data_IF_135887495943
#
_entry.id   IF_135887495943
#
_cell.length_a   1.000
_cell.length_b   1.000
_cell.length_c   1.000
_cell.angle_alpha   90.00
_cell.angle_beta   90.00
_cell.angle_gamma   90.00
#
_symmetry.space_group_name_H-M   'P 1'
#
loop_
_entity.id
_entity.type
_entity.pdbx_description
1 polymer ?
#
# COMPACT_ATOMS: atom_id res chain seq x y z
N UNK A 1 26.92 -50.10 -31.00
CA UNK A 1 28.20 -51.10 -30.84
C UNK A 1 28.87 -50.10 -29.55
N UNK A 2 28.73 -50.78 -28.57
CA UNK A 2 29.47 -50.55 -27.44
C UNK A 2 28.69 -50.16 -26.04
N UNK A 3 29.10 -51.67 -25.71
CA UNK A 3 28.96 -51.85 -23.82
C UNK A 3 29.49 -50.98 -22.99
N UNK A 4 29.26 -50.37 -21.96
CA UNK A 4 30.30 -50.77 -20.84
C UNK A 4 28.98 -51.23 -19.70
N UNK A 5 28.66 -52.33 -19.18
CA UNK A 5 28.78 -53.01 -18.17
C UNK A 5 29.70 -53.03 -16.95
N UNK A 6 29.33 -52.32 -15.72
CA UNK A 6 29.55 -52.26 -14.47
C UNK A 6 28.71 -53.54 -13.63
N UNK A 7 29.82 -54.26 -13.20
CA UNK A 7 28.87 -55.56 -12.26
C UNK A 7 29.22 -55.54 -10.86
N UNK A 8 28.80 -56.19 -9.97
CA UNK A 8 29.19 -56.61 -9.07
C UNK A 8 29.08 -55.97 -7.35
N UNK A 9 28.29 -56.35 -6.31
CA UNK A 9 27.51 -57.25 -5.71
C UNK A 9 27.00 -57.40 -4.38
N UNK A 10 25.57 -57.92 -4.17
CA UNK A 10 25.26 -58.16 -3.01
C UNK A 10 24.57 -57.41 -2.15
N UNK A 11 23.25 -57.16 -1.57
CA UNK A 11 22.94 -57.03 -0.23
C UNK A 11 21.09 -56.73 0.39
N UNK A 12 20.71 -57.96 -0.16
CA UNK A 12 19.34 -58.32 1.12
C UNK A 12 18.27 -57.62 0.27
N UNK A 13 16.88 -57.79 0.32
CA UNK A 13 15.93 -57.21 -0.20
C UNK A 13 14.82 -57.09 1.35
N UNK A 14 14.35 -55.43 1.39
CA UNK A 14 13.56 -55.22 2.08
C UNK A 14 13.34 -54.01 1.94
N UNK A 15 13.01 -53.09 1.24
CA UNK A 15 11.08 -52.52 1.55
C UNK A 15 11.00 -52.32 0.27
N UNK A 16 9.60 -52.96 -0.04
CA UNK A 16 8.32 -52.30 -1.74
C UNK A 16 8.32 -50.92 -1.00
N UNK A 17 9.40 -49.62 -1.27
CA UNK A 17 8.58 -48.63 -1.59
C UNK A 17 7.80 -49.17 -2.88
N UNK A 18 6.07 -48.39 -3.15
CA UNK A 18 5.57 -48.41 -4.26
C UNK A 18 6.00 -47.48 -5.07
N UNK A 19 6.11 -47.83 -6.20
CA UNK A 19 6.55 -46.94 -7.62
C UNK A 19 5.52 -45.85 -8.06
N UNK A 20 4.57 -45.66 -7.40
CA UNK A 20 3.32 -45.13 -7.48
C UNK A 20 3.23 -43.85 -6.99
N UNK A 21 4.48 -43.03 -6.33
CA UNK A 21 4.35 -41.64 -6.03
C UNK A 21 5.55 -40.75 -6.65
N UNK A 22 5.98 -41.39 -7.93
CA UNK A 22 7.10 -40.38 -8.74
C UNK A 22 6.30 -39.39 -9.53
N UNK A 23 5.22 -38.80 -9.73
CA UNK A 23 4.96 -38.39 -10.93
C UNK A 23 3.94 -37.62 -10.64
N UNK A 24 3.36 -36.98 -9.15
CA UNK A 24 3.11 -35.67 -8.81
C UNK A 24 3.71 -34.32 -8.77
N UNK A 25 5.21 -34.12 -9.56
CA UNK A 25 5.44 -33.01 -9.67
C UNK A 25 4.66 -31.64 -10.28
N UNK A 26 3.79 -31.26 -9.68
CA UNK A 26 3.11 -29.98 -10.28
C UNK A 26 3.71 -29.60 -10.49
N UNK A 27 3.85 -29.22 -11.81
CA UNK A 27 5.01 -27.85 -12.57
C UNK A 27 4.83 -27.02 -11.89
N UNK A 28 6.12 -26.74 -10.76
CA UNK A 28 5.80 -25.22 -10.20
C UNK A 28 5.78 -23.90 -11.09
N UNK A 29 4.52 -23.34 -11.16
CA UNK A 29 4.10 -22.19 -11.77
C UNK A 29 5.36 -20.91 -12.06
N UNK A 30 5.63 -20.86 -13.30
CA UNK A 30 6.79 -20.07 -13.59
C UNK A 30 6.54 -18.90 -13.56
N UNK A 31 7.00 -18.19 -12.45
CA UNK A 31 6.59 -15.96 -12.38
C UNK A 31 6.26 -15.63 -13.20
N UNK A 32 5.15 -15.17 -13.10
CA UNK A 32 4.54 -14.44 -14.49
C UNK A 32 5.19 -13.56 -14.65
N UNK A 33 5.69 -12.94 -15.92
CA UNK A 33 6.15 -11.81 -16.35
C UNK A 33 5.23 -10.74 -17.10
N UNK A 34 5.56 -9.07 -16.74
CA UNK A 34 4.92 -8.13 -17.23
C UNK A 34 4.73 -8.40 -18.66
N UNK A 35 2.88 -8.30 -19.10
CA UNK A 35 3.49 -8.63 -20.60
C UNK A 35 3.91 -7.16 -21.05
N UNK A 36 4.11 -5.81 -20.56
CA UNK A 36 4.33 -4.85 -21.22
C UNK A 36 4.73 -3.83 -20.01
N UNK A 37 5.99 -2.72 -20.57
CA UNK A 37 6.89 -2.08 -19.75
C UNK A 37 5.45 -0.47 -18.52
N UNK A 38 4.84 -0.55 -19.84
CA UNK A 38 4.19 0.38 -19.14
C UNK A 38 3.09 0.25 -18.49
N UNK A 39 3.10 -1.16 -18.47
CA UNK A 39 1.99 -2.02 -16.73
C UNK A 39 2.54 -1.61 -15.99
N UNK A 40 4.08 -2.10 -15.87
CA UNK A 40 4.84 -2.07 -14.31
C UNK A 40 4.73 -0.60 -14.43
N UNK A 41 5.50 0.33 -14.54
CA UNK A 41 5.22 1.66 -14.85
C UNK A 41 4.37 2.16 -13.98
N UNK A 42 3.28 2.18 -14.65
CA UNK A 42 1.70 2.82 -13.89
C UNK A 42 1.30 1.87 -12.79
N UNK A 43 1.59 1.00 -12.59
CA UNK A 43 1.37 -0.12 -11.43
C UNK A 43 2.32 0.42 -10.26
N UNK A 44 3.57 0.84 -10.43
CA UNK A 44 4.75 1.35 -9.77
C UNK A 44 3.97 2.80 -9.38
N UNK A 45 3.74 3.91 -10.23
CA UNK A 45 2.99 5.23 -10.21
C UNK A 45 1.63 4.80 -9.33
N UNK A 46 1.43 4.02 -9.58
CA UNK A 46 -0.30 3.71 -8.62
C UNK A 46 0.01 3.33 -6.85
N UNK A 47 1.76 2.68 -6.69
CA UNK A 47 1.52 2.52 -5.71
C UNK A 47 2.64 3.89 -4.62
N UNK A 48 3.27 4.79 -5.45
CA UNK A 48 3.97 5.97 -5.00
C UNK A 48 2.91 6.96 -4.63
N UNK A 49 2.02 7.52 -5.61
CA UNK A 49 0.69 8.31 -5.67
C UNK A 49 -0.29 7.60 -4.27
N UNK A 50 -0.16 8.13 -3.25
CA UNK A 50 -0.94 7.65 -2.54
C UNK A 50 -1.69 9.17 -1.74
N UNK A 51 -3.27 8.72 -0.78
CA UNK A 51 -3.89 9.89 -0.64
C UNK A 51 -3.60 10.43 0.70
N UNK A 52 -2.09 9.97 0.98
CA UNK A 52 -1.09 10.94 2.15
C UNK A 52 -0.74 11.88 1.06
N UNK A 53 0.20 11.76 -0.14
CA UNK A 53 0.44 13.08 -0.60
C UNK A 53 -0.59 14.27 -0.93
N UNK A 54 -1.74 13.75 -1.04
CA UNK A 54 -3.18 14.94 -1.04
C UNK A 54 -3.47 15.86 -0.20
N UNK A 55 -3.32 15.44 1.33
CA UNK A 55 -3.48 16.13 1.98
C UNK A 55 -2.08 16.29 2.98
N UNK A 56 -1.39 15.37 3.31
CA UNK A 56 -0.37 15.33 4.18
C UNK A 56 0.96 16.43 3.71
N UNK A 57 0.94 15.97 2.46
CA UNK A 57 2.10 17.42 1.93
C UNK A 57 1.84 18.25 1.47
N UNK A 58 0.41 19.05 1.88
CA UNK A 58 0.37 20.59 1.84
C UNK A 58 0.41 21.13 3.18
N UNK A 59 -0.25 20.45 3.80
CA UNK A 59 -0.22 20.55 5.36
C UNK A 59 1.60 20.99 5.88
N UNK A 60 2.34 19.94 5.60
CA UNK A 60 3.69 19.64 6.18
C UNK A 60 3.99 20.75 5.15
N UNK A 61 4.57 21.09 4.11
CA UNK A 61 4.31 22.58 3.35
C UNK A 61 4.47 23.79 4.27
N UNK A 62 3.14 23.92 4.47
CA UNK A 62 2.09 25.42 4.80
C UNK A 62 2.96 25.43 6.12
N UNK A 63 3.00 24.11 6.95
CA UNK A 63 3.22 24.36 8.26
C UNK A 63 5.23 24.98 8.57
N UNK A 64 5.86 24.34 7.72
CA UNK A 64 7.05 24.24 7.37
C UNK A 64 7.82 24.96 6.48
N UNK A 65 7.07 26.58 6.56
CA UNK A 65 7.59 28.08 5.80
C UNK A 65 7.28 27.60 4.40
N UNK A 66 6.09 26.64 4.01
CA UNK A 66 5.59 26.81 2.68
C UNK A 66 6.66 26.36 1.34
N UNK A 67 6.91 27.65 0.28
CA UNK A 67 7.93 27.24 -0.54
C UNK A 67 9.26 26.89 -0.23
N UNK A 68 9.81 27.44 1.19
CA UNK A 68 11.09 27.37 1.63
C UNK A 68 10.86 25.47 1.61
N UNK A 69 10.19 24.95 2.29
CA UNK A 69 10.45 23.35 2.56
C UNK A 69 11.01 22.68 1.52
N UNK A 70 10.65 22.63 -0.12
CA UNK A 70 10.43 22.54 -1.23
C UNK A 70 12.26 22.43 -1.01
N UNK A 71 13.02 23.02 -1.09
CA UNK A 71 14.86 22.67 -1.11
C UNK A 71 15.38 22.03 -0.05
N UNK A 72 14.72 21.53 1.01
CA UNK A 72 15.57 20.42 1.52
C UNK A 72 14.32 19.21 0.93
N UNK A 73 13.35 19.53 0.95
CA UNK A 73 12.85 17.97 0.21
C UNK A 73 13.11 17.49 -0.59
N UNK A 74 13.46 18.00 -1.91
CA UNK A 74 14.42 17.87 -3.00
C UNK A 74 15.41 17.36 -2.71
N UNK A 75 16.44 17.76 -1.94
CA UNK A 75 17.75 17.12 -1.62
C UNK A 75 17.79 15.46 -0.85
N UNK A 76 16.91 15.89 -0.13
CA UNK A 76 16.13 13.97 0.87
C UNK A 76 16.05 13.18 -0.09
N UNK A 77 15.18 13.79 -1.23
CA UNK A 77 14.59 13.06 -2.51
C UNK A 77 15.65 12.55 -3.29
N UNK A 78 16.43 13.48 -3.73
CA UNK A 78 17.68 12.68 -4.78
C UNK A 78 18.45 12.22 -3.80
N UNK A 79 19.03 12.50 -2.71
CA UNK A 79 20.28 11.72 -2.27
C UNK A 79 20.01 10.54 -1.09
N UNK A 80 18.50 9.99 -1.11
CA UNK A 80 18.13 9.59 -0.06
C UNK A 80 16.99 8.72 -0.90
N UNK A 81 16.01 9.40 -1.76
CA UNK A 81 14.51 8.51 -2.18
C UNK A 81 14.91 8.09 -3.28
N UNK A 82 15.09 8.64 -4.68
CA UNK A 82 15.78 8.06 -5.75
C UNK A 82 16.44 6.95 -5.50
N UNK A 83 17.95 7.02 -4.67
CA UNK A 83 18.74 5.27 -4.33
C UNK A 83 17.97 4.73 -3.40
N UNK A 84 16.87 4.56 -2.53
CA UNK A 84 16.33 3.47 -2.22
C UNK A 84 15.70 2.88 -2.86
N UNK A 85 14.81 3.74 -3.69
CA UNK A 85 13.72 3.01 -5.01
C UNK A 85 14.57 2.49 -6.02
N UNK A 86 15.62 2.84 -6.28
CA UNK A 86 16.48 2.00 -7.17
C UNK A 86 16.90 0.65 -6.66
N UNK A 87 17.27 0.66 -5.67
CA UNK A 87 18.30 -0.04 -4.64
C UNK A 87 17.01 -1.31 -4.76
N UNK A 88 15.96 -0.77 -3.99
CA UNK A 88 14.48 -2.06 -3.91
C UNK A 88 14.15 -2.48 -5.09
N UNK A 89 14.17 -1.79 -6.21
CA UNK A 89 13.22 -1.88 -7.43
C UNK A 89 14.66 -3.35 -8.17
N UNK A 90 16.08 -2.99 -7.85
CA UNK A 90 17.41 -3.63 -8.45
C UNK A 90 17.15 -4.49 -7.83
N UNK A 91 16.84 -4.81 -6.39
CA UNK A 91 17.21 -5.93 -5.65
C UNK A 91 15.70 -6.61 -6.14
N UNK A 92 14.61 -6.51 -6.40
CA UNK A 92 13.31 -7.12 -7.11
C UNK A 92 13.59 -8.06 -7.91
N UNK A 93 13.92 -7.05 -9.00
CA UNK A 93 14.34 -7.77 -10.46
C UNK A 93 15.55 -8.48 -10.28
N UNK A 94 16.68 -9.08 -9.88
CA UNK A 94 17.50 -9.50 -9.98
C UNK A 94 17.02 -10.84 -8.22
N UNK A 95 16.80 -10.73 -7.82
CA UNK A 95 15.78 -12.04 -7.17
C UNK A 95 14.98 -12.66 -7.69
N UNK A 96 14.09 -11.63 -8.01
CA UNK A 96 13.29 -12.24 -8.99
C UNK A 96 11.77 -13.08 -8.16
N UNK A 97 12.27 -12.85 -6.53
CA UNK A 97 11.15 -13.35 -5.49
C UNK A 97 10.72 -12.56 -4.63
N UNK A 98 9.51 -13.20 -4.05
CA UNK A 98 8.78 -11.95 -3.09
C UNK A 98 9.87 -11.44 -1.79
N UNK A 99 9.30 -10.47 -0.92
CA UNK A 99 10.00 -9.87 0.25
C UNK A 99 10.53 -10.14 0.97
N UNK A 100 9.36 -11.91 1.44
CA UNK A 100 10.74 -12.61 2.80
C UNK A 100 11.83 -13.51 1.70
N UNK A 101 11.18 -13.92 0.89
CA UNK A 101 12.37 -14.83 0.43
C UNK A 101 13.64 -14.35 -0.22
N UNK A 102 13.39 -13.00 -0.92
CA UNK A 102 14.49 -11.96 -1.36
C UNK A 102 15.28 -12.06 0.00
N UNK A 103 15.07 -11.41 1.30
CA UNK A 103 15.97 -11.66 2.33
C UNK A 103 16.76 -12.87 2.50
N UNK A 104 16.10 -14.30 2.74
CA UNK A 104 16.47 -15.29 2.72
C UNK A 104 17.83 -16.11 1.48
N UNK A 105 17.72 -15.62 0.26
CA UNK A 105 18.29 -15.56 -0.99
C UNK A 105 20.02 -14.53 -0.70
N UNK A 106 19.34 -13.49 -0.12
CA UNK A 106 20.19 -12.63 0.22
C UNK A 106 21.56 -12.49 1.29
N UNK A 107 20.66 -12.55 2.34
CA UNK A 107 21.04 -12.78 4.28
C UNK A 107 20.08 -13.58 4.92
N UNK A 108 20.41 -14.37 5.10
CA UNK A 108 19.50 -15.57 5.97
C UNK A 108 18.90 -15.07 7.48
N UNK A 109 20.21 -14.05 7.90
CA UNK A 109 20.09 -13.60 9.11
C UNK A 109 18.97 -12.40 9.13
N UNK A 110 18.96 -11.73 7.94
CA UNK A 110 18.01 -10.41 8.32
C UNK A 110 16.74 -10.96 7.45
N UNK A 111 16.19 -12.56 7.32
CA UNK A 111 15.25 -12.56 7.15
C UNK A 111 13.62 -11.96 7.74
N UNK A 112 13.80 -11.56 9.20
CA UNK A 112 12.79 -10.76 10.11
C UNK A 112 12.78 -9.10 9.54
N UNK A 113 13.25 -8.90 8.86
CA UNK A 113 12.88 -8.12 8.24
C UNK A 113 11.95 -7.74 7.20
N UNK A 114 12.14 -9.16 6.17
CA UNK A 114 11.12 -9.65 5.29
C UNK A 114 9.36 -9.82 6.06
N UNK A 115 9.59 -10.32 7.07
CA UNK A 115 8.21 -10.47 8.30
C UNK A 115 8.10 -9.22 8.87
N UNK A 116 8.74 -8.49 9.04
CA UNK A 116 8.59 -7.24 9.76
C UNK A 116 7.84 -6.33 8.54
N UNK A 117 8.19 -5.97 7.37
CA UNK A 117 7.15 -5.44 6.39
C UNK A 117 6.47 -5.84 6.19
N UNK A 118 5.95 -6.91 5.94
CA UNK A 118 4.68 -7.81 5.99
C UNK A 118 3.07 -7.27 6.58
N UNK A 119 3.97 -7.71 7.99
CA UNK A 119 3.18 -6.64 9.23
C UNK A 119 2.63 -5.63 9.24
N UNK A 120 3.99 -4.25 9.06
CA UNK A 120 3.55 -3.44 8.38
C UNK A 120 2.27 -2.89 7.41
N UNK A 121 2.70 -3.36 6.36
CA UNK A 121 1.91 -3.62 5.32
C UNK A 121 0.47 -4.05 5.68
N UNK A 122 0.63 -4.89 6.19
CA UNK A 122 -1.18 -5.40 6.81
C UNK A 122 -1.92 -4.82 7.57
N UNK A 123 -0.84 -3.87 8.21
CA UNK A 123 -1.26 -3.35 8.76
C UNK A 123 -1.94 -1.33 8.26
N UNK A 124 -1.24 -1.05 7.37
CA UNK A 124 -1.76 -0.14 6.48
C UNK A 124 -2.68 -0.45 6.13
N UNK A 125 -2.60 -1.66 5.29
CA UNK A 125 -3.68 -1.98 4.52
C UNK A 125 -5.00 -1.94 5.17
N UNK A 126 -4.98 -2.32 6.38
CA UNK A 126 -6.58 -2.09 7.37
C UNK A 126 -7.04 -0.35 7.51
N UNK A 127 -5.93 0.02 7.85
CA UNK A 127 -6.01 1.71 8.03
C UNK A 127 -6.47 2.00 6.76
N UNK A 128 -6.12 1.86 5.64
CA UNK A 128 -6.33 2.36 4.25
C UNK A 128 -7.90 2.09 4.06
N UNK A 129 -7.99 0.96 4.03
CA UNK A 129 -9.24 0.51 3.45
C UNK A 129 -10.39 1.33 4.46
N UNK A 130 -10.29 1.69 5.74
CA UNK A 130 -11.14 1.88 6.71
C UNK A 130 -11.63 3.83 5.83
N UNK A 131 -10.55 4.50 5.46
CA UNK A 131 -10.00 5.36 4.97
C UNK A 131 -10.96 5.51 3.66
N UNK A 132 -11.03 4.24 2.96
CA UNK A 132 -11.38 4.42 1.82
C UNK A 132 -13.47 4.23 1.64
N UNK A 133 -13.10 3.85 2.66
CA UNK A 133 -14.79 3.23 2.89
C UNK A 133 -15.30 4.29 3.02
N UNK A 134 -14.97 5.28 4.38
CA UNK A 134 -15.18 7.04 4.22
C UNK A 134 -15.28 7.16 3.02
N UNK A 135 -14.63 7.40 2.30
CA UNK A 135 -14.49 8.13 0.69
C UNK A 135 -15.50 7.79 0.15
N UNK A 136 -15.60 6.73 -0.48
CA UNK A 136 -16.45 6.22 -1.06
C UNK A 136 -18.14 6.58 -0.23
N UNK A 137 -18.13 6.42 0.97
CA UNK A 137 -19.69 6.91 1.60
C UNK A 137 -19.75 8.33 1.31
N UNK A 138 -18.85 8.97 1.52
CA UNK A 138 -18.88 10.27 0.68
C UNK A 138 -19.00 10.81 -0.22
N UNK A 139 -18.34 10.08 -1.23
CA UNK A 139 -18.85 9.83 -3.04
C UNK A 139 -20.29 9.79 -3.39
N UNK A 140 -20.70 9.07 -2.46
CA UNK A 140 -22.05 8.20 -2.77
C UNK A 140 -23.15 9.39 -2.37
N UNK A 141 -22.67 9.83 -1.26
CA UNK A 141 -23.86 11.47 -0.43
C UNK A 141 -23.34 12.81 -1.53
N UNK A 142 -22.45 12.77 -2.38
CA UNK A 142 -22.58 13.57 -3.48
C UNK A 142 -23.22 13.63 -4.61
N UNK A 143 -24.05 12.34 -4.64
CA UNK A 143 -25.22 12.49 -5.53
C UNK A 143 -26.37 13.00 -5.29
N UNK A 144 -26.57 13.32 -4.11
CA UNK A 144 -27.59 13.70 -3.71
C UNK A 144 -27.95 14.97 -4.33
N UNK A 145 -29.15 15.92 -4.34
CA UNK A 145 -29.07 17.10 -4.70
C UNK A 145 -28.92 18.26 -3.48
N UNK A 146 -28.88 18.03 -2.63
CA UNK A 146 -28.08 18.20 -1.38
C UNK A 146 -26.96 17.63 -0.44
N UNK A 147 -26.27 18.27 -0.70
CA UNK A 147 -25.12 16.68 0.37
C UNK A 147 -25.54 17.19 1.83
N UNK A 148 -25.64 16.11 2.65
CA UNK A 148 -26.15 16.09 4.04
C UNK A 148 -24.66 17.04 4.85
N UNK A 149 -23.75 17.42 4.59
CA UNK A 149 -22.99 18.54 5.12
C UNK A 149 -23.41 19.89 4.58
N UNK A 150 -24.31 20.40 4.02
CA UNK A 150 -24.54 21.49 3.15
C UNK A 150 -25.31 22.40 4.16
N UNK A 151 -26.43 21.71 5.11
CA UNK A 151 -26.66 22.50 5.63
C UNK A 151 -27.63 21.63 7.69
N UNK A 152 -27.41 22.85 8.17
CA UNK A 152 -27.72 22.47 10.10
C UNK A 152 -29.09 21.67 9.67
N UNK A 153 -29.94 21.31 8.70
CA UNK A 153 -31.39 20.90 8.91
C UNK A 153 -31.67 19.20 9.31
N UNK A 154 -30.38 18.47 9.68
CA UNK A 154 -30.39 17.35 9.94
C UNK A 154 -30.89 16.49 11.30
N UNK A 155 -30.79 15.50 11.27
CA UNK A 155 -31.30 14.98 13.04
C UNK A 155 -29.88 14.74 13.86
N UNK A 156 -28.95 15.06 13.43
CA UNK A 156 -27.66 14.58 14.01
C UNK A 156 -26.69 15.87 14.47
N UNK A 157 -27.47 17.46 13.87
CA UNK A 157 -27.05 18.31 14.15
C UNK A 157 -27.31 18.95 15.76
N UNK A 158 -26.34 19.81 16.16
CA UNK A 158 -26.54 20.17 17.37
C UNK A 158 -27.15 21.74 17.18
N UNK A 159 -27.73 22.22 18.36
CA UNK A 159 -28.13 23.79 18.45
C UNK A 159 -27.26 24.96 18.32
N UNK A 160 -25.65 24.00 18.00
CA UNK A 160 -24.61 25.29 17.81
C UNK A 160 -24.17 25.13 16.44
N UNK A 161 -24.69 24.33 15.82
CA UNK A 161 -24.46 23.87 14.34
C UNK A 161 -25.07 25.15 13.39
N UNK A 162 -23.83 25.82 12.52
CA UNK A 162 -24.19 27.12 12.08
C UNK A 162 -23.67 27.03 10.35
N UNK A 163 -24.53 27.43 9.73
CA UNK A 163 -24.57 27.33 8.42
C UNK A 163 -23.80 28.72 7.69
N UNK A 164 -22.40 28.75 7.41
CA UNK A 164 -21.93 30.21 6.41
C UNK A 164 -22.22 30.48 5.64
N UNK A 165 -22.83 29.56 4.70
CA UNK A 165 -23.65 30.45 3.35
C UNK A 165 -24.82 31.11 3.46
N UNK A 166 -25.42 30.72 4.11
CA UNK A 166 -26.80 31.35 4.70
C UNK A 166 -27.09 32.74 4.91
N UNK A 167 -26.20 32.81 6.09
CA UNK A 167 -26.10 33.85 7.30
C UNK A 167 -24.99 35.19 7.09
N UNK A 168 -25.37 36.06 6.36
CA UNK A 168 -24.37 37.08 5.77
C UNK A 168 -23.71 37.62 7.03
N UNK A 169 -21.99 38.22 6.65
CA UNK A 169 -21.74 39.12 7.71
C UNK A 169 -21.41 39.69 9.01
N UNK A 170 -22.49 39.51 9.20
CA UNK A 170 -23.09 40.05 10.87
C UNK A 170 -23.74 39.03 12.01
N UNK A 171 -22.74 38.89 12.11
CA UNK A 171 -22.64 37.26 13.53
C UNK A 171 -21.75 37.41 14.35
N UNK A 172 -22.08 37.89 15.78
CA UNK A 172 -21.18 37.61 17.05
C UNK A 172 -20.95 35.99 16.76
N UNK A 173 -20.12 35.48 16.16
CA UNK A 173 -19.41 34.37 16.67
C UNK A 173 -19.66 33.79 17.82
N UNK A 174 -20.25 32.70 18.20
CA UNK A 174 -20.29 31.83 19.60
C UNK A 174 -19.26 31.25 19.78
N UNK A 175 -17.76 31.76 20.09
CA UNK A 175 -16.28 30.34 20.32
C UNK A 175 -16.80 29.02 19.61
N UNK A 176 -17.69 28.33 20.36
CA UNK A 176 -18.49 26.86 20.48
C UNK A 176 -19.05 26.53 19.27
N UNK A 177 -19.25 27.48 18.62
CA UNK A 177 -20.09 27.50 16.62
C UNK A 177 -19.13 26.17 16.06
N UNK A 178 -20.24 25.01 15.67
CA UNK A 178 -19.61 24.21 14.85
C UNK A 178 -20.08 24.36 13.75
N UNK A 179 -19.86 23.90 12.27
CA UNK A 179 -20.20 23.79 11.10
C UNK A 179 -21.05 21.95 10.85
N UNK A 180 -21.74 22.32 9.76
CA UNK A 180 -22.51 21.14 8.90
C UNK A 180 -21.43 19.87 8.66
N UNK A 181 -20.48 20.54 8.29
CA UNK A 181 -19.26 19.68 8.11
C UNK A 181 -18.90 18.95 9.17
N UNK A 182 -18.11 19.16 10.49
CA UNK A 182 -17.72 19.13 11.64
C UNK A 182 -18.45 17.84 12.17
N UNK A 183 -20.09 18.26 12.32
CA UNK A 183 -20.66 17.37 12.84
C UNK A 183 -21.23 16.37 11.81
N UNK A 184 -20.99 16.73 10.59
CA UNK A 184 -21.32 15.33 9.60
C UNK A 184 -20.20 14.08 9.35
N UNK A 185 -19.03 14.55 10.27
CA UNK A 185 -17.97 13.96 10.04
C UNK A 185 -17.98 13.02 11.43
N UNK A 186 -18.30 13.87 13.03
CA UNK A 186 -18.45 13.75 14.25
C UNK A 186 -19.48 12.39 14.06
#
# INVERSE_FOLDING_TARGET
>A
TGEKKVSVINGKPEDALDPESANDKKPVNERGHWNNKIEFVLSVAGEIIGLGNVWRFPYLCYKNGGGAFFVPYIIFFICCGIPVFFLETALGQFTSEGGITCWRKCCPLFEGIGYATQVIVAHLNVYYVVILSWAIFYLFNCFTTEPPWASCDHYWNTENCVDFQRNGTNFTFNPNATSPVVEFWE
#
